data_IF_145748483533
#
_entry.id   IF_145748483533
#
_cell.length_a   1.000
_cell.length_b   1.000
_cell.length_c   1.000
_cell.angle_alpha   90.00
_cell.angle_beta   90.00
_cell.angle_gamma   90.00
#
_symmetry.space_group_name_H-M   'P 1'
#
loop_
_entity.id
_entity.type
_entity.pdbx_description
1 polymer ?
#
# COMPACT_ATOMS: atom_id res chain seq x y z
N UNK A 1 1.13 7.88 -27.92
CA UNK A 1 1.38 6.76 -28.87
C UNK A 1 0.83 6.96 -30.29
N UNK A 2 1.02 6.89 -31.06
CA UNK A 2 0.69 6.95 -32.38
C UNK A 2 -0.61 5.42 -32.77
N UNK A 3 -1.48 6.35 -33.11
CA UNK A 3 -2.93 5.33 -33.39
C UNK A 3 -2.02 4.11 -34.01
N UNK A 4 -2.81 2.82 -33.66
CA UNK A 4 -2.21 1.42 -34.27
C UNK A 4 -3.27 1.22 -35.61
N UNK A 5 -3.64 0.44 -36.41
CA UNK A 5 -4.27 -0.07 -37.75
C UNK A 5 -5.04 -0.73 -36.80
N UNK A 6 -6.20 -0.57 -37.37
CA UNK A 6 -7.76 -1.49 -36.70
C UNK A 6 -7.17 -2.22 -36.49
N UNK A 7 -7.48 -3.28 -35.98
CA UNK A 7 -6.86 -4.90 -34.94
C UNK A 7 -7.98 -5.77 -35.35
N UNK A 8 -7.67 -6.81 -35.75
CA UNK A 8 -8.76 -7.83 -35.68
C UNK A 8 -9.20 -7.92 -34.52
N UNK A 9 -10.21 -8.85 -34.20
CA UNK A 9 -10.68 -9.26 -33.19
C UNK A 9 -9.83 -9.93 -32.17
N UNK A 10 -9.30 -11.05 -32.50
CA UNK A 10 -8.40 -12.00 -31.48
C UNK A 10 -7.13 -10.78 -31.21
N UNK A 11 -6.89 -9.71 -31.89
CA UNK A 11 -5.76 -9.28 -31.39
C UNK A 11 -6.43 -7.89 -30.68
N UNK A 12 -7.30 -7.48 -30.88
CA UNK A 12 -7.84 -6.69 -29.90
C UNK A 12 -8.17 -7.31 -28.78
N UNK A 13 -8.53 -8.54 -28.27
CA UNK A 13 -8.62 -8.92 -27.13
C UNK A 13 -7.34 -9.40 -26.26
N UNK A 14 -5.77 -9.70 -27.17
CA UNK A 14 -5.17 -9.38 -26.60
C UNK A 14 -4.15 -8.29 -26.46
N UNK A 15 -4.37 -7.54 -26.92
CA UNK A 15 -4.64 -5.56 -26.59
C UNK A 15 -5.22 -5.38 -24.96
N UNK A 16 -6.40 -5.87 -24.64
CA UNK A 16 -6.84 -5.48 -23.58
C UNK A 16 -6.09 -6.44 -22.43
N UNK A 17 -6.14 -8.18 -22.84
CA UNK A 17 -4.93 -8.66 -21.65
C UNK A 17 -3.88 -8.08 -21.89
N UNK A 18 -3.04 -7.27 -21.93
CA UNK A 18 -1.98 -6.71 -21.88
C UNK A 18 -2.02 -5.60 -21.64
N UNK A 19 -2.89 -4.77 -21.63
CA UNK A 19 -3.36 -3.51 -21.08
C UNK A 19 -3.65 -3.53 -19.07
N UNK A 20 -4.63 -5.09 -18.97
CA UNK A 20 -4.96 -5.21 -17.70
C UNK A 20 -3.64 -5.75 -17.00
N UNK A 21 -2.71 -6.56 -17.60
CA UNK A 21 -1.71 -7.14 -16.94
C UNK A 21 -0.70 -5.94 -16.71
N UNK A 22 -0.57 -4.86 -17.82
CA UNK A 22 0.28 -4.04 -17.17
C UNK A 22 -0.37 -2.97 -16.20
N UNK A 23 -1.80 -2.99 -16.02
CA UNK A 23 -2.43 -1.92 -15.03
C UNK A 23 -1.94 -2.80 -13.70
N UNK A 24 -2.54 -4.42 -13.77
CA UNK A 24 -2.14 -4.92 -12.13
C UNK A 24 -0.28 -4.74 -11.87
N UNK A 25 0.41 -4.98 -12.99
CA UNK A 25 1.93 -4.51 -12.70
C UNK A 25 2.40 -3.12 -12.11
N UNK A 26 1.71 -2.12 -12.69
CA UNK A 26 1.70 -1.13 -12.46
C UNK A 26 1.45 -0.62 -10.87
N UNK A 27 0.09 -1.45 -10.46
CA UNK A 27 -0.14 -1.17 -9.24
C UNK A 27 0.48 -2.04 -8.24
N UNK A 28 0.95 -3.04 -8.18
CA UNK A 28 1.87 -4.12 -7.63
C UNK A 28 3.03 -3.15 -7.47
N UNK A 29 4.29 -2.27 -8.49
CA UNK A 29 5.12 -1.54 -8.67
C UNK A 29 4.73 -0.24 -7.26
N UNK A 30 3.71 0.38 -7.42
CA UNK A 30 3.33 1.27 -6.69
C UNK A 30 3.41 1.38 -5.11
N UNK A 31 2.68 0.37 -4.66
CA UNK A 31 2.36 -0.06 -3.51
C UNK A 31 3.72 -0.47 -2.96
N UNK A 32 4.31 -1.19 -3.76
CA UNK A 32 6.06 -1.73 -3.16
C UNK A 32 6.98 -0.80 -3.03
N UNK A 33 6.47 0.51 -3.86
CA UNK A 33 7.61 1.43 -4.00
C UNK A 33 6.93 2.71 -2.65
N UNK A 34 5.94 2.39 -2.17
CA UNK A 34 5.28 3.07 -1.26
C UNK A 34 5.95 2.36 -0.04
N UNK A 35 5.59 1.03 0.12
CA UNK A 35 6.55 0.25 1.58
C UNK A 35 7.93 0.32 1.69
N UNK A 36 8.46 0.74 0.44
CA UNK A 36 9.96 0.49 0.62
C UNK A 36 9.94 2.10 0.90
N UNK A 37 9.40 3.34 0.78
CA UNK A 37 9.80 4.32 1.23
C UNK A 37 9.48 4.31 2.48
N UNK A 38 7.76 3.99 3.15
CA UNK A 38 8.14 3.82 4.09
C UNK A 38 9.60 3.34 5.86
N UNK A 39 9.53 2.12 4.74
CA UNK A 39 10.80 1.54 5.92
C UNK A 39 11.84 2.51 5.55
N UNK A 40 12.38 2.89 4.29
CA UNK A 40 13.41 3.75 4.44
C UNK A 40 13.47 5.31 5.45
N UNK A 41 12.10 5.35 5.28
CA UNK A 41 11.72 6.51 6.32
C UNK A 41 11.56 7.52 5.76
N UNK A 42 11.24 7.64 4.47
CA UNK A 42 11.12 8.82 3.58
C UNK A 42 10.28 9.35 3.18
N UNK A 43 9.72 10.16 3.98
CA UNK A 43 8.22 10.44 4.37
C UNK A 43 7.98 11.67 2.62
N UNK A 44 8.81 12.33 1.98
CA UNK A 44 8.45 12.61 0.77
C UNK A 44 7.75 11.75 -0.35
N UNK A 45 9.10 11.10 -0.60
CA UNK A 45 8.95 9.61 -1.99
C UNK A 45 7.73 9.00 -1.07
N UNK A 46 7.37 8.36 -0.13
CA UNK A 46 6.44 8.13 0.18
C UNK A 46 4.69 8.74 0.37
N UNK A 47 4.90 9.97 0.43
CA UNK A 47 4.21 11.01 -0.26
C UNK A 47 3.59 11.22 -1.69
N UNK A 48 4.75 10.77 -2.64
CA UNK A 48 4.74 11.14 -3.74
C UNK A 48 4.02 9.75 -4.12
N UNK A 49 4.12 8.47 -4.07
CA UNK A 49 3.92 6.95 -4.25
C UNK A 49 2.37 6.99 -3.62
N UNK A 50 2.04 7.75 -2.62
CA UNK A 50 0.48 7.97 -2.19
C UNK A 50 -0.47 9.04 -3.05
N UNK A 51 0.28 10.19 -3.85
CA UNK A 51 -0.35 10.76 -4.65
C UNK A 51 -0.74 10.23 -6.01
N UNK A 52 0.60 8.87 -6.47
CA UNK A 52 0.52 8.42 -7.83
C UNK A 52 -0.38 7.76 -7.43
N UNK A 53 -0.67 6.69 -6.44
CA UNK A 53 -1.89 5.80 -6.55
C UNK A 53 -3.15 6.17 -6.36
N UNK A 54 -3.47 7.56 -5.65
CA UNK A 54 -4.90 7.98 -5.78
C UNK A 54 -5.24 8.48 -6.94
N UNK A 55 -4.33 9.44 -7.93
CA UNK A 55 -4.38 10.01 -8.84
C UNK A 55 -5.03 8.90 -10.23
N UNK A 56 -4.04 7.58 -9.87
CA UNK A 56 -4.64 6.60 -10.56
C UNK A 56 -6.06 6.01 -10.76
N UNK A 57 -6.17 6.00 -9.70
CA UNK A 57 -7.86 5.62 -9.18
C UNK A 57 -7.58 4.52 -8.36
N UNK A 58 -6.64 4.26 -7.86
CA UNK A 58 -6.38 3.13 -6.66
C UNK A 58 -7.49 3.21 -5.63
N UNK A 59 -7.55 2.38 -4.95
CA UNK A 59 -8.77 1.92 -4.37
C UNK A 59 -8.59 2.52 -2.83
N UNK A 60 -9.28 3.63 -2.56
CA UNK A 60 -8.24 4.01 -0.55
C UNK A 60 -7.96 3.12 0.56
N UNK A 61 -8.94 2.10 0.30
CA UNK A 61 -9.61 0.89 1.40
C UNK A 61 -8.41 0.13 1.04
N UNK A 62 -8.13 -0.56 0.12
CA UNK A 62 -6.70 -1.24 -0.73
C UNK A 62 -5.71 -0.30 0.61
N UNK A 63 -5.70 0.91 -0.02
CA UNK A 63 -4.51 1.47 0.54
C UNK A 63 -4.35 1.69 1.72
N UNK A 64 -5.42 1.81 2.54
CA UNK A 64 -5.87 1.27 4.35
C UNK A 64 -5.19 0.37 4.31
N UNK A 65 -5.84 -0.45 4.37
CA UNK A 65 -5.64 -2.03 4.45
C UNK A 65 -3.86 -2.23 4.25
N UNK A 66 -3.16 -1.77 3.16
CA UNK A 66 -1.80 -2.09 3.37
C UNK A 66 -1.03 -1.09 4.39
N UNK A 67 -1.64 -0.11 4.55
CA UNK A 67 -1.17 0.88 5.93
C UNK A 67 -0.67 -0.07 7.03
N UNK A 68 -2.11 -0.09 7.19
CA UNK A 68 -2.20 -1.26 8.63
C UNK A 68 -1.63 -2.08 8.73
N UNK A 69 -1.39 -3.46 7.70
CA UNK A 69 -0.16 -4.15 7.65
C UNK A 69 0.90 -3.82 7.79
N UNK A 70 1.23 -3.02 7.42
CA UNK A 70 2.79 -2.11 7.59
C UNK A 70 2.90 -1.57 8.85
N UNK A 71 2.21 -1.20 9.59
CA UNK A 71 1.61 -0.84 10.95
C UNK A 71 2.18 -2.05 11.89
N UNK A 72 1.54 -3.39 11.23
CA UNK A 72 1.63 -4.40 12.33
C UNK A 72 3.08 -5.19 12.13
N UNK A 73 3.41 -5.23 11.00
CA UNK A 73 4.69 -5.98 10.42
C UNK A 73 5.88 -5.21 10.57
N UNK A 74 6.06 -4.35 10.15
CA UNK A 74 7.85 -3.09 9.80
C UNK A 74 7.22 -2.40 11.33
N UNK A 75 6.07 -1.94 11.67
CA UNK A 75 6.82 -1.11 13.09
C UNK A 75 6.27 -2.00 14.29
N UNK A 76 5.40 -2.51 14.25
CA UNK A 76 4.86 -3.72 15.86
C UNK A 76 5.15 -2.92 16.93
N UNK A 77 6.02 -3.22 17.76
CA UNK A 77 6.17 -3.31 19.21
C UNK A 77 6.76 -2.18 19.39
N UNK A 78 7.73 -1.41 18.20
CA UNK A 78 8.78 -0.65 17.91
C UNK A 78 7.85 0.70 18.50
N UNK A 79 6.47 0.74 17.88
CA UNK A 79 5.60 2.10 18.30
C UNK A 79 3.90 1.24 18.37
N UNK A 80 3.65 0.93 19.49
CA UNK A 80 2.32 -0.07 19.25
C UNK A 80 1.07 0.76 18.95
N UNK A 81 1.27 2.18 19.07
CA UNK A 81 0.41 3.27 18.92
C UNK A 81 -0.01 3.47 16.80
N UNK A 82 1.06 2.43 16.75
CA UNK A 82 0.95 3.12 14.92
C UNK A 82 -0.16 2.27 14.55
N UNK A 83 -0.52 1.03 15.03
CA UNK A 83 -1.38 0.04 14.30
C UNK A 83 -3.10 0.70 14.92
N UNK A 84 -3.26 1.61 16.18
CA UNK A 84 -4.39 2.56 16.66
C UNK A 84 -4.45 3.78 15.87
N UNK A 85 -3.35 4.65 15.07
CA UNK A 85 -2.87 5.64 14.19
C UNK A 85 -3.86 4.92 12.97
N UNK A 86 -3.47 3.91 12.32
CA UNK A 86 -3.83 3.22 10.96
C UNK A 86 -5.04 3.12 11.12
N UNK A 87 -5.57 2.21 11.86
CA UNK A 87 -7.06 1.92 12.50
C UNK A 87 -7.82 3.35 12.22
N UNK A 88 -7.28 4.42 13.07
CA UNK A 88 -8.40 5.51 13.33
C UNK A 88 -8.27 6.75 11.46
N UNK A 89 -7.02 6.56 11.53
CA UNK A 89 -7.16 7.16 10.31
C UNK A 89 -7.68 6.70 9.20
N UNK A 90 -7.97 5.29 9.38
CA UNK A 90 -9.04 4.96 8.08
C UNK A 90 -10.44 4.64 8.25
N UNK A 91 -10.92 4.74 9.53
CA UNK A 91 -12.31 4.91 9.94
C UNK A 91 -12.29 6.40 9.52
N UNK A 92 -11.60 7.53 9.91
CA UNK A 92 -11.87 8.90 9.69
C UNK A 92 -12.24 8.79 7.90
N UNK A 93 -11.51 8.16 7.08
CA UNK A 93 -11.22 8.38 5.52
C UNK A 93 -13.07 7.65 5.58
N UNK A 94 -13.12 6.61 5.59
CA UNK A 94 -14.55 5.56 5.80
C UNK A 94 -15.78 6.87 5.70
N UNK A 95 -15.57 7.72 6.62
CA UNK A 95 -16.54 8.95 7.34
C UNK A 95 -16.39 9.84 6.14
N UNK A 96 -15.65 10.15 5.92
CA UNK A 96 -15.70 11.34 4.89
C UNK A 96 -15.37 11.09 3.69
N UNK A 97 -14.39 10.46 3.09
CA UNK A 97 -14.20 10.24 1.86
C UNK A 97 -13.66 10.93 1.06
N UNK A 98 -12.97 10.50 -0.54
CA UNK A 98 -12.36 11.08 -1.06
C UNK A 98 -13.07 12.68 -1.84
N UNK A 99 -12.81 13.85 -2.06
CA UNK A 99 -11.29 13.61 -1.87
C UNK A 99 -10.56 14.21 -0.76
N UNK A 100 -11.76 14.80 0.63
CA UNK A 100 -10.91 15.73 1.79
C UNK A 100 -10.52 14.53 2.58
N UNK A 101 -11.05 13.02 2.35
CA UNK A 101 -10.73 11.68 3.54
C UNK A 101 -9.10 11.54 3.01
N UNK A 102 -8.82 12.28 1.69
CA UNK A 102 -7.95 11.22 1.15
C UNK A 102 -6.26 11.64 2.43
N UNK A 103 -7.05 13.26 3.01
CA UNK A 103 -5.60 13.82 4.15
C UNK A 103 -5.72 13.07 4.99
N UNK A 104 -6.28 11.74 5.80
CA UNK A 104 -6.36 11.05 6.19
C UNK A 104 -4.99 9.94 6.39
N UNK A 105 -4.78 9.52 4.74
CA UNK A 105 -4.12 8.68 4.38
C UNK A 105 -3.04 9.55 4.34
N UNK A 106 -2.79 10.35 4.01
CA UNK A 106 -1.58 11.12 4.29
C UNK A 106 -1.15 11.75 5.41
N UNK A 107 -2.10 11.54 6.51
CA UNK A 107 -1.25 11.22 7.91
C UNK A 107 -1.05 10.20 8.13
N UNK A 108 -2.07 8.74 7.47
CA UNK A 108 -1.10 7.94 8.44
C UNK A 108 0.43 7.49 7.68
N UNK A 109 -0.09 7.72 6.49
CA UNK A 109 1.86 7.65 5.49
C UNK A 109 3.00 8.31 6.25
N UNK A 110 2.65 9.97 6.68
CA UNK A 110 3.57 10.52 7.56
C UNK A 110 4.31 9.70 8.91
N UNK A 111 3.04 9.60 9.70
CA UNK A 111 3.19 8.74 11.03
C UNK A 111 4.00 7.64 10.50
N UNK A 112 3.30 6.59 9.83
CA UNK A 112 4.09 5.13 9.44
C UNK A 112 5.81 5.63 8.82
N UNK A 113 6.43 6.37 8.16
CA UNK A 113 7.64 6.81 7.97
C UNK A 113 7.95 7.26 8.57
N UNK A 114 7.16 8.03 9.57
CA UNK A 114 8.76 8.98 11.05
C UNK A 114 8.67 7.59 12.25
N UNK A 115 7.70 6.86 12.34
CA UNK A 115 7.69 5.82 13.56
C UNK A 115 9.34 5.22 13.75
N UNK A 116 9.32 4.61 14.26
CA UNK A 116 10.70 3.25 14.82
C UNK A 116 9.76 2.03 14.15
N UNK A 117 11.15 1.87 13.46
CA UNK A 117 10.89 0.47 12.39
C UNK A 117 11.29 -0.86 13.50
N UNK A 118 10.78 -2.17 13.23
CA UNK A 118 11.05 -3.23 14.03
C UNK A 118 9.82 -3.87 13.73
N UNK A 119 10.43 -5.51 13.01
CA UNK A 119 9.87 -6.46 12.20
C UNK A 119 9.98 -7.76 13.66
N UNK A 120 10.22 -7.32 15.06
CA UNK A 120 10.67 -8.51 15.67
C UNK A 120 9.21 -9.23 16.44
N UNK A 121 8.31 -8.50 16.62
CA UNK A 121 6.78 -9.34 16.73
C UNK A 121 6.82 -10.62 15.41
N UNK A 122 6.68 -9.69 14.21
CA UNK A 122 6.40 -10.58 13.00
C UNK A 122 7.31 -11.69 12.62
N UNK A 123 8.44 -12.00 13.24
CA UNK A 123 9.65 -12.50 12.82
C UNK A 123 9.75 -13.59 13.97
N UNK A 124 9.10 -13.59 15.39
CA UNK A 124 8.65 -13.92 16.74
C UNK A 124 7.73 -14.85 16.45
N UNK A 125 6.29 -14.53 15.60
CA UNK A 125 5.43 -15.16 15.43
C UNK A 125 5.97 -16.15 14.32
N UNK A 126 6.49 -15.94 13.42
CA UNK A 126 7.21 -16.71 12.29
C UNK A 126 7.77 -17.75 13.37
N UNK A 127 8.52 -17.06 13.93
CA UNK A 127 9.47 -18.75 14.62
C UNK A 127 8.55 -19.91 15.09
N UNK A 128 7.77 -19.15 15.90
CA UNK A 128 7.26 -20.10 17.09
C UNK A 128 6.10 -20.65 15.85
N UNK A 129 5.64 -20.50 14.87
CA UNK A 129 4.63 -21.27 13.88
C UNK A 129 5.52 -22.41 12.94
N UNK A 130 7.03 -21.86 12.91
CA UNK A 130 7.80 -22.80 12.69
C UNK A 130 7.74 -24.26 13.20
N UNK A 131 8.43 -23.43 14.82
CA UNK A 131 8.36 -24.79 15.98
C UNK A 131 6.66 -25.31 15.86
N UNK A 132 6.14 -25.02 15.95
CA UNK A 132 4.31 -25.53 15.84
C UNK A 132 4.22 -26.37 15.22
N UNK A 133 4.99 -25.91 13.38
CA UNK A 133 4.16 -27.13 13.02
C UNK A 133 5.34 -28.62 12.89
N UNK A 134 6.50 -28.39 13.68
CA UNK A 134 7.65 -29.65 13.78
C UNK A 134 6.99 -30.83 15.05
N UNK A 135 6.40 -30.32 15.67
CA UNK A 135 5.42 -30.70 16.54
C UNK A 135 3.84 -31.91 16.49
#
# INVERSE_FOLDING_TARGET
RPPRSTPKPSSAASDVYKRQDKNKEEHYNLISALHKSLRGSDVDAALYWLARMLIGGEDPNYISRRLLRFASEDIGMADPNAVTHAISCWDGYKRIGSPEGDLFLAQSVIYLATAPKSNAAYKALSNAVSVAKQN
#
